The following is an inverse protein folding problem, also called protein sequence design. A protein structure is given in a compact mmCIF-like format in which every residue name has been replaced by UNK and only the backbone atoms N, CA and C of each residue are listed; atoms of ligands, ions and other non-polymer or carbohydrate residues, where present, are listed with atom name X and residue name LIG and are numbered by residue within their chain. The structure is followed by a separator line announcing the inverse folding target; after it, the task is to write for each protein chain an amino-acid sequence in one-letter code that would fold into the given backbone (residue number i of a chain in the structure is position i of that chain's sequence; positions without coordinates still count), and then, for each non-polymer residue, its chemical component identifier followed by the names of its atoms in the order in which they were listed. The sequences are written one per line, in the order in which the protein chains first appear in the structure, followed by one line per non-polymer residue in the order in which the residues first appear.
data_IF_777577367383
#
_entry.id   IF_777577367383
#
_cell.length_a   1.000
_cell.length_b   1.000
_cell.length_c   1.000
_cell.angle_alpha   90.00
_cell.angle_beta   90.00
_cell.angle_gamma   90.00
#
_symmetry.space_group_name_H-M   'P 1'
#
loop_
_entity.id
_entity.type
_entity.pdbx_description
1 polymer ?
#
# COMPACT_ATOMS: atom_id res chain seq x y z
N UNK A 1 2.72 23.61 -16.39
CA UNK A 1 1.99 24.53 -15.84
C UNK A 1 1.73 24.35 -14.55
N UNK A 2 1.78 25.02 -13.70
CA UNK A 2 1.25 24.60 -12.07
C UNK A 2 -0.26 24.42 -12.59
N UNK A 3 -1.25 23.88 -11.63
CA UNK A 3 -2.32 23.60 -11.55
C UNK A 3 -3.20 25.07 -10.69
N UNK A 4 -3.79 25.40 -11.50
CA UNK A 4 -4.89 26.71 -11.20
C UNK A 4 -5.30 26.43 -9.98
N UNK A 5 -4.93 26.92 -9.17
CA UNK A 5 -5.49 26.64 -7.40
C UNK A 5 -6.58 27.95 -7.44
N UNK A 6 -8.10 27.13 -7.14
CA UNK A 6 -9.02 28.39 -7.30
C UNK A 6 -9.31 28.95 -6.02
N UNK A 7 -8.96 30.45 -6.33
CA UNK A 7 -9.12 30.97 -4.61
C UNK A 7 -10.67 31.21 -4.13
N UNK A 8 -11.13 30.59 -3.04
CA UNK A 8 -12.31 31.40 -2.50
C UNK A 8 -12.17 32.84 -2.47
N UNK A 9 -13.35 33.28 -1.91
CA UNK A 9 -13.64 35.02 -2.14
C UNK A 9 -12.90 35.46 -0.65
N UNK A 10 -11.91 34.41 0.28
CA UNK A 10 -11.30 34.95 1.43
C UNK A 10 -9.94 34.92 0.93
N UNK A 11 -9.03 34.72 -0.16
CA UNK A 11 -7.79 34.35 -0.60
C UNK A 11 -7.43 33.18 0.08
N UNK A 12 -8.31 32.30 0.39
CA UNK A 12 -7.68 30.85 1.15
C UNK A 12 -7.27 30.00 -0.21
N UNK A 13 -6.53 29.35 -0.17
CA UNK A 13 -6.21 28.12 -1.35
C UNK A 13 -7.64 26.98 -1.64
N UNK A 14 -8.55 27.05 -1.98
CA UNK A 14 -9.25 26.20 -2.11
C UNK A 14 -9.00 25.10 -2.68
N UNK A 15 -8.90 23.52 -2.22
CA UNK A 15 -9.11 22.37 -2.85
C UNK A 15 -10.22 21.72 -2.94
N UNK A 16 -10.69 21.21 -4.37
CA UNK A 16 -11.89 20.91 -3.88
C UNK A 16 -12.85 20.87 -3.86
N UNK A 17 -13.04 22.64 -3.55
CA UNK A 17 -14.41 23.46 -3.01
C UNK A 17 -14.49 23.37 -1.45
N UNK A 18 -13.41 22.88 -0.60
CA UNK A 18 -13.32 22.95 0.56
C UNK A 18 -11.86 23.71 0.85
N UNK A 19 -11.95 24.47 1.98
CA UNK A 19 -10.94 25.32 2.53
C UNK A 19 -10.55 24.99 3.94
N UNK A 20 -9.37 24.82 4.95
CA UNK A 20 -9.24 24.98 6.25
C UNK A 20 -9.82 23.29 7.33
N UNK A 21 -10.20 23.75 7.76
CA UNK A 21 -10.92 22.24 9.12
C UNK A 21 -10.85 21.15 8.18
N UNK A 22 -12.39 21.65 7.44
CA UNK A 22 -12.97 20.33 6.70
C UNK A 22 -12.01 19.71 5.88
N UNK A 23 -11.18 20.41 5.51
CA UNK A 23 -9.52 19.87 4.18
C UNK A 23 -9.09 18.80 5.04
N UNK A 24 -8.73 19.41 5.99
CA UNK A 24 -7.65 18.21 7.46
C UNK A 24 -8.42 17.41 7.82
N UNK A 25 -9.82 17.73 8.05
CA UNK A 25 -10.33 16.15 8.86
C UNK A 25 -10.67 15.27 7.31
N UNK A 26 -11.47 15.48 6.01
CA UNK A 26 -10.93 14.88 5.14
C UNK A 26 -9.59 13.86 4.95
N UNK A 27 -8.85 14.89 4.43
CA UNK A 27 -6.94 14.44 4.60
C UNK A 27 -6.93 13.08 5.78
N UNK A 28 -7.22 13.40 6.56
CA UNK A 28 -7.11 12.18 8.16
C UNK A 28 -7.76 11.55 7.82
N UNK A 29 -9.20 11.54 7.48
CA UNK A 29 -9.95 10.35 6.88
C UNK A 29 -9.33 9.63 6.18
N UNK A 30 -8.85 9.89 5.00
CA UNK A 30 -7.93 9.08 3.92
C UNK A 30 -6.97 8.39 4.48
N UNK A 31 -6.29 9.11 5.29
CA UNK A 31 -4.95 8.77 5.93
C UNK A 31 -5.10 7.94 6.97
N UNK A 32 -5.69 7.57 7.73
CA UNK A 32 -6.89 6.56 8.71
C UNK A 32 -7.32 5.61 7.78
N UNK A 33 -8.14 5.39 7.19
CA UNK A 33 -8.67 4.33 5.77
C UNK A 33 -6.97 3.81 5.51
N UNK A 34 -6.23 4.13 5.11
CA UNK A 34 -4.98 3.85 4.50
C UNK A 34 -4.20 2.98 5.39
N UNK A 35 -4.03 3.74 6.87
CA UNK A 35 -3.68 2.84 7.85
C UNK A 35 -4.10 1.73 8.42
N UNK A 36 -5.34 1.71 8.06
CA UNK A 36 -6.44 0.74 8.91
C UNK A 36 -6.22 -1.17 7.70
N UNK A 37 -6.41 0.00 6.41
CA UNK A 37 -6.38 -1.51 5.37
C UNK A 37 -4.81 -1.58 5.40
N UNK A 38 -3.87 -1.15 5.87
CA UNK A 38 -2.18 -1.74 6.04
C UNK A 38 -2.47 -2.74 7.00
N UNK A 39 -3.31 -2.25 8.25
CA UNK A 39 -3.21 -3.26 9.61
C UNK A 39 -4.20 -4.77 9.28
N UNK A 40 -5.22 -4.07 8.07
CA UNK A 40 -5.98 -5.43 7.76
C UNK A 40 -5.25 -6.25 6.88
N UNK A 41 -4.17 -6.11 5.93
CA UNK A 41 -3.65 -6.91 5.39
C UNK A 41 -2.51 -7.65 5.93
N UNK A 42 -1.58 -7.35 6.69
CA UNK A 42 -1.25 -8.04 7.47
C UNK A 42 -2.01 -8.80 8.90
N UNK A 43 -2.60 -8.48 9.37
CA UNK A 43 -3.65 -8.73 10.18
C UNK A 43 -4.33 -10.47 10.04
N UNK A 44 -4.82 -10.59 8.57
CA UNK A 44 -5.58 -11.01 7.83
C UNK A 44 -4.62 -12.32 7.63
N UNK A 45 -3.36 -11.73 6.74
CA UNK A 45 -2.24 -12.45 6.15
C UNK A 45 -1.65 -13.58 7.59
N UNK A 46 -1.87 -13.36 8.54
CA UNK A 46 -1.21 -13.71 9.82
C UNK A 46 -2.24 -15.32 10.15
N UNK A 47 -3.73 -14.47 9.99
CA UNK A 47 -4.47 -15.90 10.05
C UNK A 47 -5.16 -16.75 9.18
N UNK A 48 -5.06 -16.25 7.81
CA UNK A 48 -4.86 -17.13 6.59
C UNK A 48 -3.71 -18.10 6.59
N UNK A 49 -2.94 -17.97 6.65
CA UNK A 49 -1.81 -18.57 6.57
C UNK A 49 -1.41 -20.16 6.71
N UNK A 50 -2.38 -20.16 8.36
CA UNK A 50 -2.42 -21.32 9.13
C UNK A 50 -3.54 -22.17 9.00
N UNK A 51 -4.78 -21.44 7.35
CA UNK A 51 -5.89 -22.16 7.34
C UNK A 51 -5.51 -23.29 6.49
N UNK A 52 -6.52 -24.69 6.26
CA UNK A 52 -6.21 -25.53 5.57
C UNK A 52 -6.62 -25.31 3.97
N UNK A 53 -6.89 -24.29 3.90
CA UNK A 53 -7.33 -23.60 2.21
C UNK A 53 -6.38 -22.92 1.91
N UNK A 54 -5.73 -22.07 2.76
CA UNK A 54 -4.17 -21.52 1.99
C UNK A 54 -3.45 -22.78 2.12
N UNK A 55 -3.14 -23.72 2.91
CA UNK A 55 -2.27 -24.75 2.72
C UNK A 55 -2.56 -25.52 1.49
N UNK A 56 -3.93 -26.11 1.15
CA UNK A 56 -4.27 -26.44 -0.19
C UNK A 56 -3.78 -25.80 -1.35
N UNK A 57 -3.97 -24.61 -1.59
CA UNK A 57 -3.83 -23.68 -2.51
C UNK A 57 -2.45 -23.62 -2.50
N UNK A 58 -1.69 -23.30 -1.66
CA UNK A 58 -0.38 -23.35 -1.53
C UNK A 58 0.69 -24.45 -0.75
N UNK A 59 0.82 -25.56 -1.63
CA UNK A 59 1.27 -26.47 -0.62
C UNK A 59 2.63 -26.82 -0.64
N UNK A 60 3.37 -26.26 -1.01
CA UNK A 60 4.44 -26.04 -0.62
C UNK A 60 4.93 -24.96 0.58
N UNK A 61 3.78 -24.01 1.17
CA UNK A 61 3.98 -23.30 2.47
C UNK A 61 3.40 -24.69 3.55
N UNK A 62 3.02 -25.96 3.45
CA UNK A 62 2.49 -27.17 4.39
C UNK A 62 3.65 -27.92 4.38
N UNK A 63 3.82 -28.01 5.92
CA UNK A 63 5.01 -28.37 6.75
C UNK A 63 6.31 -27.67 6.70
N UNK A 64 6.32 -26.21 5.90
CA UNK A 64 7.54 -25.68 5.97
C UNK A 64 7.04 -24.45 6.72
N UNK A 65 7.51 -24.38 7.74
CA UNK A 65 7.77 -22.70 8.84
C UNK A 65 8.28 -21.55 7.92
N UNK A 66 9.30 -22.18 8.01
CA UNK A 66 10.45 -21.32 7.18
C UNK A 66 10.11 -20.89 6.04
N UNK A 67 9.06 -21.79 5.39
CA UNK A 67 8.91 -21.03 3.75
C UNK A 67 7.81 -20.18 4.31
N UNK A 68 6.62 -20.42 5.32
CA UNK A 68 5.65 -19.78 5.96
C UNK A 68 5.86 -18.60 6.29
N UNK A 69 6.79 -18.41 6.81
CA UNK A 69 7.28 -17.03 7.23
C UNK A 69 7.90 -16.20 6.41
N UNK A 70 8.76 -16.67 5.19
CA UNK A 70 9.26 -15.92 4.26
C UNK A 70 8.00 -15.28 3.56
N UNK A 71 7.03 -16.04 2.99
CA UNK A 71 5.40 -15.56 2.53
C UNK A 71 4.88 -14.61 2.99
N UNK A 72 5.19 -14.41 4.88
CA UNK A 72 4.64 -13.09 5.35
C UNK A 72 5.31 -11.91 4.91
N UNK A 73 7.23 -12.52 5.68
CA UNK A 73 7.84 -11.24 5.74
C UNK A 73 8.16 -10.72 4.40
N UNK A 74 7.85 -11.18 3.27
CA UNK A 74 9.06 -10.53 2.11
C UNK A 74 7.55 -9.36 1.91
N UNK A 75 6.81 -9.16 2.27
CA UNK A 75 5.78 -7.77 2.32
C UNK A 75 6.34 -6.69 3.31
N UNK A 76 7.16 -7.15 4.22
CA UNK A 76 7.79 -5.94 5.32
C UNK A 76 8.98 -5.79 4.32
N UNK A 77 9.76 -6.59 3.45
CA UNK A 77 10.84 -6.23 2.79
C UNK A 77 10.90 -5.43 1.57
N UNK A 78 9.16 -5.74 0.89
CA UNK A 78 8.63 -4.79 0.00
C UNK A 78 8.69 -3.30 0.42
N UNK A 79 8.50 -3.08 1.56
CA UNK A 79 7.39 -1.50 2.14
C UNK A 79 8.91 -1.03 2.50
N UNK A 80 10.07 -1.95 3.09
CA UNK A 80 11.21 -1.41 3.36
C UNK A 80 11.98 -0.91 1.98
N UNK A 81 11.67 -1.73 0.62
CA UNK A 81 12.21 -0.93 -0.26
C UNK A 81 11.31 0.48 -0.91
N UNK A 82 10.06 0.51 -0.96
CA UNK A 82 9.20 1.44 -0.71
C UNK A 82 9.36 2.82 -0.25
N UNK A 83 9.62 2.42 1.05
CA UNK A 83 10.29 3.38 2.20
C UNK A 83 11.61 4.20 1.56
N UNK A 84 12.63 3.05 1.25
CA UNK A 84 13.63 3.83 0.62
C UNK A 84 13.80 4.44 -0.65
N UNK A 85 12.79 4.05 -1.40
CA UNK A 85 12.21 4.67 -2.85
C UNK A 85 11.77 6.05 -2.70
N UNK A 86 11.20 6.34 -1.48
CA UNK A 86 10.39 7.79 -1.57
C UNK A 86 11.00 8.93 -0.36
N UNK A 87 12.14 8.03 0.00
CA UNK A 87 13.05 8.64 0.73
C UNK A 87 13.66 9.96 -0.11
N UNK A 88 14.47 8.71 -1.36
CA UNK A 88 15.34 9.63 -2.34
C UNK A 88 14.86 9.93 -2.90
N UNK A 89 13.28 9.95 -3.72
CA UNK A 89 12.72 10.42 -4.95
C UNK A 89 11.59 11.07 -4.34
N UNK A 90 10.80 11.49 -3.11
CA UNK A 90 9.89 11.82 -2.38
C UNK A 90 9.81 13.51 -2.65
N UNK A 91 10.85 14.18 -2.57
CA UNK A 91 11.35 15.71 -2.61
C UNK A 91 10.99 15.87 -4.18
N UNK A 92 11.48 15.23 -5.07
CA UNK A 92 11.09 15.80 -7.00
C UNK A 92 9.57 15.39 -6.96
N UNK A 93 9.15 14.25 -6.63
CA UNK A 93 7.54 13.55 -6.94
C UNK A 93 6.79 14.48 -6.27
N UNK A 94 6.89 15.06 -5.03
CA UNK A 94 5.91 15.87 -4.35
C UNK A 94 4.93 15.15 -3.41
N UNK A 95 4.13 14.90 -2.50
CA UNK A 95 3.48 13.76 -1.66
C UNK A 95 1.97 13.69 -2.47
N UNK A 96 1.07 14.41 -3.21
CA UNK A 96 -0.07 14.27 -3.49
C UNK A 96 0.36 12.87 -4.77
N UNK A 97 1.27 13.57 -5.74
CA UNK A 97 1.80 12.28 -6.57
C UNK A 97 2.29 11.32 -6.10
N UNK A 98 3.61 10.61 -4.91
CA UNK A 98 3.31 9.88 -4.39
C UNK A 98 2.62 9.02 -3.75
N UNK A 99 1.51 9.64 -2.87
CA UNK A 99 0.36 8.86 -2.56
C UNK A 99 -0.73 8.05 -4.38
N UNK A 100 -0.43 8.53 -5.48
CA UNK A 100 -0.97 8.07 -5.97
C UNK A 100 -0.12 6.96 -6.71
N UNK A 101 1.17 7.33 -6.76
CA UNK A 101 2.10 6.31 -7.24
C UNK A 101 2.05 4.66 -6.52
N UNK A 102 2.11 5.14 -5.27
CA UNK A 102 1.87 4.10 -4.06
C UNK A 102 1.16 3.11 -4.04
N UNK A 103 -0.49 4.11 -4.41
CA UNK A 103 -1.42 3.41 -4.65
C UNK A 103 -1.91 2.58 -5.89
N UNK A 104 -1.58 3.07 -6.69
CA UNK A 104 -1.17 2.70 -8.45
C UNK A 104 -0.43 1.45 -8.54
N UNK A 105 0.70 0.72 -7.26
CA UNK A 105 1.82 0.22 -7.19
C UNK A 105 1.25 -0.88 -6.48
N UNK A 106 0.29 -0.68 -5.07
CA UNK A 106 -0.45 -1.25 -4.27
C UNK A 106 -1.22 -2.10 -5.34
N UNK A 107 -2.51 -1.38 -6.05
CA UNK A 107 -3.91 -1.82 -7.10
C UNK A 107 -3.07 -3.15 -8.09
N UNK A 108 -1.76 -2.86 -8.53
CA UNK A 108 -0.95 -3.96 -9.63
C UNK A 108 -1.06 -5.09 -8.45
N UNK A 109 -0.01 -4.68 -7.39
CA UNK A 109 0.70 -5.83 -6.77
C UNK A 109 -1.15 -6.68 -6.04
N UNK A 110 -2.12 -6.09 -5.91
CA UNK A 110 -3.34 -7.18 -5.33
C UNK A 110 -3.82 -7.68 -6.28
N UNK A 111 -3.78 -7.03 -7.87
CA UNK A 111 -4.16 -7.84 -8.96
C UNK A 111 -3.81 -9.26 -8.81
N UNK A 112 -2.35 -8.97 -8.93
CA UNK A 112 -1.26 -10.51 -9.06
C UNK A 112 -1.82 -11.14 -8.25
N UNK A 113 -2.00 -10.90 -6.79
CA UNK A 113 -2.42 -11.87 -5.75
C UNK A 113 -3.56 -12.36 -6.06
N UNK A 114 -4.46 -11.55 -6.67
CA UNK A 114 -5.84 -12.18 -7.10
C UNK A 114 -5.89 -13.16 -8.34
N UNK A 115 -5.21 -12.73 -8.96
CA UNK A 115 -5.50 -13.55 -10.00
C UNK A 115 -4.06 -14.83 -10.03
N UNK A 116 -3.74 -15.29 -8.95
CA UNK A 116 -3.27 -16.25 -8.67
C UNK A 116 -4.34 -17.82 -8.62
N UNK A 117 -3.78 -17.89 -9.71
CA UNK A 117 -5.07 -19.30 -9.96
C UNK A 117 -4.35 -20.60 -9.44
N UNK A 118 -4.54 -21.33 -8.42
CA UNK A 118 -4.06 -22.97 -8.37
C UNK A 118 -4.90 -23.98 -8.65
N UNK A 119 -4.11 -24.99 -9.40
CA UNK A 119 -2.61 -25.42 -8.90
C UNK A 119 -1.84 -24.88 -9.83
N UNK A 120 -1.89 -23.90 -10.26
CA UNK A 120 -0.29 -23.37 -11.48
C UNK A 120 0.74 -23.82 -10.75
N UNK A 121 1.84 -24.50 -11.61
CA UNK A 121 3.02 -24.70 -10.79
C UNK A 121 4.34 -23.54 -10.76
N UNK A 122 3.46 -22.11 -10.42
CA UNK A 122 4.09 -21.19 -10.01
C UNK A 122 3.07 -19.99 -8.81
N UNK A 123 1.75 -20.74 -8.29
CA UNK A 123 0.84 -20.09 -8.18
C UNK A 123 1.82 -19.66 -6.78
N UNK A 124 2.39 -20.09 -6.38
CA UNK A 124 3.32 -19.67 -4.83
C UNK A 124 4.09 -17.85 -5.18
N UNK A 125 4.84 -18.19 -6.01
CA UNK A 125 5.72 -17.44 -7.05
C UNK A 125 5.28 -16.60 -7.04
N UNK A 126 4.09 -16.25 -7.98
CA UNK A 126 3.28 -15.01 -8.59
C UNK A 126 2.32 -14.36 -7.05
N UNK A 127 2.01 -14.91 -5.81
CA UNK A 127 1.42 -15.17 -5.20
C UNK A 127 2.40 -13.61 -4.05
N UNK A 128 3.83 -14.71 -3.85
CA UNK A 128 5.07 -13.94 -3.56
C UNK A 128 5.31 -12.52 -3.96
N UNK A 129 5.59 -12.14 -5.36
CA UNK A 129 5.93 -11.67 -6.37
C UNK A 129 4.50 -10.29 -6.25
N UNK A 130 3.59 -10.34 -6.08
CA UNK A 130 2.37 -9.75 -5.65
C UNK A 130 2.70 -9.01 -4.33
N UNK A 131 2.85 -10.21 -3.55
CA UNK A 131 3.20 -9.53 -1.73
C UNK A 131 4.14 -8.69 -2.21
N UNK A 132 5.24 -9.09 -2.72
CA UNK A 132 6.43 -7.59 -2.91
C UNK A 132 6.15 -6.50 -3.45
N UNK A 133 5.34 -6.63 -4.48
CA UNK A 133 4.80 -5.21 -5.13
C UNK A 133 3.86 -4.57 -4.46
N UNK A 134 2.85 -5.08 -3.69
CA UNK A 134 1.79 -4.49 -2.67
C UNK A 134 2.68 -3.82 -1.58
N UNK A 135 3.77 -5.08 -1.14
CA UNK A 135 4.54 -4.40 -0.17
C UNK A 135 5.15 -2.95 -0.46
N UNK A 136 5.75 -2.54 -1.66
CA UNK A 136 7.00 -1.70 -2.07
C UNK A 136 5.83 -0.16 -2.01
N UNK A 137 4.31 -0.55 -2.80
CA UNK A 137 3.15 0.63 -3.11
C UNK A 137 3.05 1.16 -1.33
N UNK A 138 2.45 0.59 -0.45
CA UNK A 138 2.29 0.49 0.82
C UNK A 138 3.69 1.30 1.64
N UNK A 139 4.47 0.58 1.05
CA UNK A 139 5.72 1.76 2.01
C UNK A 139 5.66 3.13 1.40
N UNK A 140 5.99 3.22 0.02
CA UNK A 140 5.46 5.19 -0.37
C UNK A 140 4.64 5.60 0.40
N UNK A 141 3.18 4.55 0.32
CA UNK A 141 2.25 5.39 1.47
C UNK A 141 2.54 5.71 3.15
N UNK A 142 2.60 4.76 3.56
CA UNK A 142 2.81 4.86 5.12
C UNK A 142 3.87 5.98 5.26
N UNK A 143 4.90 6.03 4.51
CA UNK A 143 5.72 6.76 4.58
C UNK A 143 5.53 8.76 3.89
N UNK A 144 4.54 8.42 3.17
CA UNK A 144 3.95 9.79 2.41
C UNK A 144 2.81 10.72 2.91
N UNK A 145 2.17 9.59 3.60
CA UNK A 145 0.59 10.10 4.42
C UNK A 145 1.00 10.90 5.85
N UNK A 146 1.74 10.36 6.77
CA UNK A 146 1.84 10.98 7.21
C UNK A 146 2.46 12.68 7.19
N UNK A 147 3.31 12.55 6.78
CA UNK A 147 4.31 13.75 6.39
C UNK A 147 2.90 14.49 5.56
N UNK A 148 2.41 14.39 4.63
CA UNK A 148 1.02 14.76 3.59
C UNK A 148 -0.13 15.21 4.74
N UNK A 149 -0.65 14.73 6.05
CA UNK A 149 -1.25 15.10 6.98
C UNK A 149 -0.42 16.12 7.90
N UNK A 150 0.48 16.38 7.91
CA UNK A 150 0.99 17.68 8.77
C UNK A 150 1.35 18.97 8.12
N UNK A 151 1.42 18.66 6.28
CA UNK A 151 1.11 19.59 5.92
C UNK A 151 0.01 20.56 5.63
#
# INVERSE_FOLDING_TARGET
MPPRIKESDSGVPTYWGQSGRMLQVLITIVAVTDFLLFGYDQGVMSGIISAPAFKHAFPEVDGNSTYEGFVVSIYAVGCFLGACFIFIFGDKLGRRKSIFLGATVMIVGVIIQVATVPPSGGATAQFIVGRCLTGIGNGINTSTIPTYQAE
#
